data_IF_098286189608
#
_entry.id   IF_098286189608
#
_cell.length_a   1.000
_cell.length_b   1.000
_cell.length_c   1.000
_cell.angle_alpha   90.00
_cell.angle_beta   90.00
_cell.angle_gamma   90.00
#
_symmetry.space_group_name_H-M   'P 1'
#
loop_
_entity.id
_entity.type
_entity.pdbx_description
1 polymer ?
#
# COMPACT_ATOMS: atom_id res chain seq x y z
N UNK A 1 -31.96 -4.77 59.83
CA UNK A 1 -32.40 -4.43 58.71
C UNK A 1 -30.66 -4.13 58.16
N UNK A 2 -30.66 -5.34 57.69
CA UNK A 2 -29.17 -4.81 57.22
C UNK A 2 -29.17 -4.30 55.51
N UNK A 3 -28.26 -3.11 55.40
CA UNK A 3 -27.84 -2.53 54.39
C UNK A 3 -26.64 -3.50 53.63
N UNK A 4 -27.01 -3.67 52.84
CA UNK A 4 -26.15 -4.04 51.79
C UNK A 4 -25.59 -2.72 51.02
N UNK A 5 -24.20 -2.73 51.11
CA UNK A 5 -23.52 -1.22 50.09
C UNK A 5 -22.85 -2.24 48.92
N UNK A 6 -23.85 -1.73 47.83
CA UNK A 6 -23.13 -2.38 46.60
C UNK A 6 -22.23 -1.20 46.51
N UNK A 7 -21.03 -1.53 46.18
CA UNK A 7 -19.69 -0.58 45.67
C UNK A 7 -19.17 -1.11 44.29
N UNK A 8 -20.08 -0.14 43.33
CA UNK A 8 -20.03 -0.22 42.01
C UNK A 8 -18.05 0.11 41.74
N UNK A 9 -17.51 -0.92 41.01
CA UNK A 9 -16.18 -0.62 40.86
C UNK A 9 -15.65 0.10 39.45
N UNK A 10 -15.57 0.88 39.28
CA UNK A 10 -14.98 1.47 37.81
C UNK A 10 -14.67 0.75 36.67
N UNK A 11 -15.47 0.75 36.32
CA UNK A 11 -15.23 -0.16 35.00
C UNK A 11 -13.98 1.08 33.89
N UNK A 12 -12.35 0.51 34.07
CA UNK A 12 -11.57 1.20 33.66
C UNK A 12 -11.37 0.53 31.79
N UNK A 13 -12.83 1.49 31.12
CA UNK A 13 -12.74 0.97 29.37
C UNK A 13 -10.51 1.23 29.23
N UNK A 14 -10.24 0.39 29.02
CA UNK A 14 -8.84 0.34 28.29
C UNK A 14 -9.04 1.15 26.89
N UNK A 15 -8.29 2.53 26.72
CA UNK A 15 -8.74 3.02 25.55
C UNK A 15 -7.53 2.03 24.93
N UNK A 16 -8.12 1.31 23.38
CA UNK A 16 -7.58 0.91 22.48
C UNK A 16 -6.73 1.97 21.47
N UNK A 17 -5.40 2.13 22.19
CA UNK A 17 -4.85 3.12 21.72
C UNK A 17 -3.80 3.36 20.69
N UNK A 18 -3.41 4.19 19.15
CA UNK A 18 -2.69 3.23 18.77
C UNK A 18 -1.46 4.04 18.74
N UNK A 19 -0.70 3.63 17.81
CA UNK A 19 0.92 3.73 17.70
C UNK A 19 1.75 3.32 18.27
N UNK A 20 1.43 2.05 18.21
CA UNK A 20 1.57 0.74 18.92
C UNK A 20 3.13 0.22 17.39
N UNK A 21 2.42 0.20 16.39
CA UNK A 21 3.18 -0.25 14.91
C UNK A 21 4.37 0.84 15.19
N UNK A 22 5.98 0.23 14.46
CA UNK A 22 6.66 0.78 14.26
C UNK A 22 6.87 2.10 12.71
N UNK A 23 6.77 3.42 13.17
CA UNK A 23 6.77 4.17 11.73
C UNK A 23 7.84 4.06 10.84
N UNK A 24 9.56 4.14 11.78
CA UNK A 24 9.85 3.35 10.71
C UNK A 24 10.66 2.27 10.96
N UNK A 25 9.94 1.40 10.12
CA UNK A 25 10.40 -0.19 10.30
C UNK A 25 9.59 -0.61 9.17
N UNK A 26 10.48 -1.89 8.82
CA UNK A 26 9.73 -2.81 7.76
C UNK A 26 9.06 -3.82 8.31
N UNK A 27 7.80 -4.01 8.29
CA UNK A 27 7.00 -5.15 8.30
C UNK A 27 5.89 -5.96 7.43
N UNK A 28 6.34 -7.07 7.14
CA UNK A 28 5.65 -7.58 6.06
C UNK A 28 6.36 -8.49 5.34
N UNK A 29 5.45 -9.13 3.97
CA UNK A 29 6.29 -9.83 2.82
C UNK A 29 7.74 -9.61 2.25
N UNK A 30 8.06 -8.56 2.41
CA UNK A 30 9.20 -7.55 1.98
C UNK A 30 10.73 -7.80 3.12
N UNK A 31 10.25 -8.14 4.41
CA UNK A 31 11.27 -8.35 5.19
C UNK A 31 12.66 -8.90 4.96
N UNK A 32 14.03 -8.00 5.28
CA UNK A 32 15.00 -8.33 5.12
C UNK A 32 15.58 -7.60 3.68
N UNK A 33 14.54 -6.23 3.04
CA UNK A 33 15.09 -5.32 2.42
C UNK A 33 15.91 -4.56 3.00
N UNK A 34 16.98 -4.22 2.18
CA UNK A 34 17.60 -3.30 2.69
C UNK A 34 18.10 -2.21 1.53
N UNK A 35 17.35 -1.92 0.63
CA UNK A 35 17.71 -1.58 -0.51
C UNK A 35 19.38 -1.21 -0.73
N UNK A 36 19.31 0.60 -1.09
CA UNK A 36 21.38 0.70 -1.03
C UNK A 36 21.88 0.96 -0.01
N UNK A 37 21.42 -0.02 1.21
CA UNK A 37 21.94 -0.28 2.25
C UNK A 37 22.61 1.19 3.08
N UNK A 38 23.15 1.36 4.55
CA UNK A 38 23.53 2.68 4.90
C UNK A 38 24.54 3.66 4.58
N UNK A 39 24.76 4.00 3.12
CA UNK A 39 25.84 4.39 2.46
C UNK A 39 25.45 6.07 2.69
N UNK A 40 26.25 6.83 2.30
CA UNK A 40 26.21 8.39 2.34
C UNK A 40 24.69 8.57 1.03
N UNK A 41 25.29 8.23 0.29
CA UNK A 41 23.85 8.09 -0.53
C UNK A 41 24.19 9.32 -2.03
N UNK A 42 23.98 9.14 -3.11
CA UNK A 42 24.28 10.35 -3.98
C UNK A 42 23.07 11.41 -4.13
N UNK A 43 23.09 12.65 -3.40
CA UNK A 43 22.19 13.66 -3.57
C UNK A 43 22.09 14.02 -5.04
N UNK A 44 21.00 14.29 -5.32
CA UNK A 44 20.40 14.58 -7.06
C UNK A 44 19.38 15.48 -6.69
N UNK A 45 19.76 16.99 -7.82
CA UNK A 45 18.97 17.58 -7.80
C UNK A 45 18.69 18.15 -9.24
N UNK A 46 18.53 17.37 -9.89
CA UNK A 46 17.69 17.26 -11.53
C UNK A 46 17.40 15.95 -12.24
N UNK A 47 16.67 16.13 -12.58
CA UNK A 47 15.91 14.51 -13.65
C UNK A 47 17.01 13.63 -14.01
N UNK A 48 18.06 14.72 -14.74
CA UNK A 48 19.44 14.14 -14.98
C UNK A 48 20.24 13.27 -14.60
N UNK A 49 20.56 13.90 -13.21
CA UNK A 49 21.05 13.39 -12.29
C UNK A 49 20.51 12.23 -11.39
N UNK A 50 19.19 12.57 -11.35
CA UNK A 50 18.03 11.26 -10.71
C UNK A 50 18.60 10.13 -11.82
N UNK A 51 18.20 10.16 -13.62
CA UNK A 51 18.43 9.02 -14.63
C UNK A 51 20.00 8.28 -14.23
N UNK A 52 20.81 9.41 -13.97
CA UNK A 52 22.20 8.94 -13.91
C UNK A 52 22.51 8.19 -12.29
N UNK A 53 22.14 9.02 -11.20
CA UNK A 53 22.06 7.87 -10.50
C UNK A 53 21.82 6.66 -10.35
N UNK A 54 20.55 6.47 -11.04
CA UNK A 54 19.17 5.32 -10.98
C UNK A 54 20.20 4.08 -11.65
N UNK A 55 20.98 4.25 -12.54
CA UNK A 55 21.53 3.69 -13.70
C UNK A 55 22.60 2.61 -12.76
N UNK A 56 22.72 3.08 -11.35
CA UNK A 56 24.37 2.69 -10.61
C UNK A 56 23.82 1.91 -9.14
N UNK A 57 22.70 1.41 -8.77
CA UNK A 57 22.50 1.30 -7.63
C UNK A 57 22.80 2.24 -6.05
N UNK A 58 22.32 1.71 -5.14
CA UNK A 58 23.11 2.54 -4.21
C UNK A 58 21.74 3.74 -3.69
N UNK A 59 22.10 4.34 -2.45
CA UNK A 59 20.90 5.25 -1.83
C UNK A 59 21.46 6.37 -2.96
N UNK A 60 20.10 6.91 -3.28
CA UNK A 60 19.52 8.11 -3.88
C UNK A 60 19.06 8.59 -3.42
N UNK A 61 19.02 10.64 -2.98
CA UNK A 61 18.77 11.31 -2.15
C UNK A 61 18.15 12.46 -3.39
N UNK A 62 17.03 12.61 -3.38
CA UNK A 62 16.40 13.45 -3.93
C UNK A 62 16.83 14.67 -3.17
N UNK A 63 16.94 15.75 -3.53
CA UNK A 63 17.16 17.22 -2.85
C UNK A 63 15.72 18.40 -3.58
N UNK A 64 14.94 18.62 -2.94
CA UNK A 64 13.52 19.32 -3.42
C UNK A 64 12.72 18.69 -4.50
N UNK A 65 11.70 19.28 -4.75
CA UNK A 65 10.83 18.59 -5.90
C UNK A 65 11.60 18.64 -7.20
N UNK A 66 11.91 17.43 -8.03
CA UNK A 66 11.89 17.24 -9.20
C UNK A 66 10.86 17.64 -10.27
N UNK A 67 10.98 18.21 -11.29
CA UNK A 67 9.75 17.80 -11.86
C UNK A 67 10.09 17.54 -13.50
N UNK A 68 9.01 16.48 -14.14
CA UNK A 68 9.11 16.29 -15.48
C UNK A 68 10.12 15.83 -15.43
N UNK A 69 10.43 14.61 -14.65
CA UNK A 69 11.19 13.33 -14.48
C UNK A 69 10.82 12.00 -15.68
N UNK A 70 9.59 11.99 -16.06
CA UNK A 70 9.01 11.00 -16.38
C UNK A 70 9.06 9.64 -15.51
N UNK A 71 9.11 8.39 -16.14
CA UNK A 71 9.32 7.12 -15.04
C UNK A 71 10.49 6.28 -14.88
N UNK A 72 11.35 6.35 -13.76
CA UNK A 72 12.75 6.42 -14.11
C UNK A 72 13.10 4.82 -14.12
N UNK A 73 13.75 4.13 -14.47
CA UNK A 73 14.39 2.57 -14.13
C UNK A 73 15.09 2.54 -12.75
N UNK A 74 14.78 2.01 -11.59
CA UNK A 74 15.44 1.72 -11.04
C UNK A 74 16.34 0.51 -10.55
N UNK A 75 17.73 0.24 -10.37
CA UNK A 75 18.39 -1.25 -10.41
C UNK A 75 18.08 -1.73 -8.78
N UNK A 76 18.78 -3.04 -8.66
CA UNK A 76 18.21 -3.92 -7.68
C UNK A 76 19.70 -3.25 -6.64
N UNK A 77 19.49 -3.40 -4.63
CA UNK A 77 20.20 -3.17 -4.34
C UNK A 77 20.30 -1.23 -4.31
N UNK A 78 18.80 -0.59 -4.12
CA UNK A 78 18.64 0.73 -4.70
C UNK A 78 17.45 1.34 -2.94
N UNK A 79 17.99 2.93 -3.17
CA UNK A 79 17.13 3.52 -1.85
C UNK A 79 17.05 4.42 -2.44
N UNK A 80 15.53 5.15 -3.17
CA UNK A 80 15.32 6.19 -3.53
C UNK A 80 14.94 6.83 -2.69
N UNK A 81 14.84 8.53 -2.06
CA UNK A 81 14.36 8.89 -0.69
C UNK A 81 14.43 10.58 -1.02
N UNK A 82 13.13 11.36 -0.89
CA UNK A 82 13.29 12.91 -1.39
C UNK A 82 11.96 13.14 -2.42
N UNK A 83 11.63 14.18 -2.13
CA UNK A 83 10.41 14.59 -3.13
C UNK A 83 10.87 14.60 -4.51
N UNK A 84 9.62 14.37 -5.27
CA UNK A 84 9.85 13.98 -6.93
C UNK A 84 8.50 14.28 -7.54
N UNK A 85 7.90 14.94 -8.29
CA UNK A 85 7.01 14.71 -9.15
C UNK A 85 7.42 13.98 -10.82
N UNK A 86 7.12 12.83 -10.41
CA UNK A 86 7.50 12.17 -11.69
C UNK A 86 7.38 10.27 -11.05
N UNK A 87 8.26 9.05 -11.76
CA UNK A 87 7.07 7.72 -11.38
C UNK A 87 8.55 6.89 -11.74
N UNK A 88 9.03 5.62 -10.71
CA UNK A 88 9.49 4.24 -11.35
C UNK A 88 9.01 3.40 -11.79
N UNK A 89 10.14 2.65 -12.14
CA UNK A 89 9.82 1.37 -12.56
C UNK A 89 10.70 0.09 -11.91
N UNK A 90 10.19 -1.06 -11.44
CA UNK A 90 11.14 -1.95 -10.97
C UNK A 90 11.07 -2.93 -11.93
N UNK A 91 11.89 -3.38 -12.79
CA UNK A 91 11.44 -4.49 -13.45
C UNK A 91 12.83 -5.34 -13.73
N UNK A 92 12.35 -6.63 -12.91
CA UNK A 92 13.12 -7.95 -13.11
C UNK A 92 14.61 -7.39 -12.07
N UNK A 93 14.46 -6.32 -10.75
CA UNK A 93 15.27 -6.16 -10.00
C UNK A 93 14.65 -6.92 -8.81
N UNK A 94 15.73 -6.65 -7.71
CA UNK A 94 15.46 -7.04 -6.26
C UNK A 94 15.99 -6.02 -5.02
N UNK A 95 15.49 -6.17 -3.86
CA UNK A 95 15.58 -5.06 -2.89
C UNK A 95 15.97 -3.89 -3.38
N UNK A 96 14.41 -3.23 -3.14
CA UNK A 96 14.58 -1.66 -3.66
C UNK A 96 13.70 -1.48 -2.72
N UNK A 97 14.24 0.14 -2.01
CA UNK A 97 13.32 0.86 -1.03
C UNK A 97 12.97 2.25 -2.07
N UNK A 98 11.54 2.55 -2.07
CA UNK A 98 11.19 3.71 -2.75
C UNK A 98 10.77 4.37 -1.48
N UNK A 99 10.87 5.15 -0.70
CA UNK A 99 10.63 6.28 0.27
C UNK A 99 10.24 7.21 0.31
N UNK A 100 9.41 7.95 1.41
CA UNK A 100 9.42 10.00 1.01
C UNK A 100 9.47 10.49 -0.17
N UNK A 101 8.88 10.65 -1.36
CA UNK A 101 8.56 10.61 -2.19
C UNK A 101 6.82 11.10 -2.30
N UNK A 102 7.17 12.12 -3.32
CA UNK A 102 5.84 13.09 -3.97
C UNK A 102 5.39 12.50 -4.92
N UNK A 103 4.43 12.12 -5.36
CA UNK A 103 4.16 11.02 -6.74
C UNK A 103 2.78 11.90 -6.88
N UNK A 104 3.00 12.50 -8.06
CA UNK A 104 1.87 13.33 -9.04
C UNK A 104 1.52 12.92 -10.54
N UNK A 105 0.52 13.30 -10.48
CA UNK A 105 0.15 12.74 -12.32
C UNK A 105 1.02 11.93 -12.21
N UNK A 106 0.66 10.49 -12.48
CA UNK A 106 1.30 9.51 -13.52
C UNK A 106 0.98 9.98 -15.17
N UNK A 107 2.39 9.74 -15.88
CA UNK A 107 2.44 9.85 -17.47
C UNK A 107 1.07 9.41 -18.13
N UNK A 108 0.70 9.93 -19.05
CA UNK A 108 -0.39 9.59 -19.64
C UNK A 108 -0.52 7.70 -19.94
N UNK A 109 -1.68 7.13 -19.47
CA UNK A 109 -1.45 6.02 -20.14
C UNK A 109 -0.27 4.85 -18.81
N UNK A 110 0.24 5.27 -17.93
CA UNK A 110 1.35 5.04 -17.41
C UNK A 110 0.64 5.06 -15.69
N UNK A 111 1.62 4.27 -14.86
CA UNK A 111 1.70 4.33 -13.55
C UNK A 111 2.38 5.62 -12.95
N UNK A 112 2.46 5.16 -11.68
CA UNK A 112 3.58 6.18 -10.72
C UNK A 112 4.50 5.51 -10.04
N UNK A 113 4.27 4.32 -10.04
CA UNK A 113 5.52 2.93 -9.42
C UNK A 113 4.98 1.86 -10.13
N UNK A 114 5.81 1.41 -10.78
CA UNK A 114 5.33 -0.16 -11.85
C UNK A 114 6.81 -1.26 -11.14
N UNK A 115 6.02 -2.86 -10.74
CA UNK A 115 6.94 -3.11 -10.21
C UNK A 115 6.77 -4.55 -11.18
N UNK A 116 7.48 -5.12 -11.70
CA UNK A 116 7.17 -6.16 -13.00
C UNK A 116 8.59 -7.14 -12.69
N UNK A 117 8.40 -8.52 -12.16
CA UNK A 117 9.14 -9.45 -11.81
C UNK A 117 10.22 -9.03 -10.60
N UNK A 118 9.94 -8.74 -10.08
CA UNK A 118 11.11 -7.63 -8.73
C UNK A 118 10.52 -8.37 -7.61
N UNK A 119 11.51 -8.30 -6.65
CA UNK A 119 11.41 -9.32 -5.41
C UNK A 119 12.04 -8.17 -4.35
N UNK A 120 11.44 -8.05 -2.76
CA UNK A 120 12.00 -7.54 -1.91
C UNK A 120 11.88 -6.51 -2.25
N UNK A 121 10.43 -5.66 -2.48
CA UNK A 121 10.67 -4.46 -2.71
C UNK A 121 9.47 -3.35 -1.16
N UNK A 122 9.96 -2.51 -0.98
CA UNK A 122 9.18 -1.76 0.01
C UNK A 122 9.30 -0.31 -0.07
N UNK A 123 8.18 -0.07 -0.09
CA UNK A 123 7.34 1.47 -0.76
C UNK A 123 6.82 1.70 0.65
N UNK A 124 7.86 2.65 1.15
CA UNK A 124 7.26 3.60 2.49
C UNK A 124 7.19 5.25 2.53
N UNK A 125 5.92 5.21 2.98
CA UNK A 125 5.96 6.94 3.37
C UNK A 125 5.97 7.73 2.19
N UNK A 126 5.37 7.30 1.30
CA UNK A 126 5.00 8.36 0.13
C UNK A 126 3.86 8.67 -0.25
N UNK A 127 3.71 9.65 -1.18
CA UNK A 127 2.15 10.41 -1.43
C UNK A 127 2.07 10.38 -2.82
N UNK A 128 1.04 9.64 -3.50
CA UNK A 128 0.24 9.20 -4.95
C UNK A 128 -0.80 9.91 -4.78
N UNK A 129 -1.21 10.75 -5.85
CA UNK A 129 -1.98 11.35 -6.06
C UNK A 129 -1.90 11.92 -7.76
N UNK A 130 -3.12 12.11 -8.19
CA UNK A 130 -3.27 12.83 -9.31
C UNK A 130 -4.77 14.10 -9.31
N UNK A 131 -5.34 14.41 -10.19
CA UNK A 131 -6.38 15.62 -10.87
C UNK A 131 -7.44 15.49 -9.92
N UNK A 132 -7.50 13.86 -9.30
CA UNK A 132 -8.78 13.49 -8.50
C UNK A 132 -9.33 12.36 -9.66
N UNK A 133 -10.40 11.99 -8.75
CA UNK A 133 -11.88 11.79 -10.00
C UNK A 133 -12.64 12.24 -11.04
N UNK A 134 -11.52 12.76 -11.97
CA UNK A 134 -12.24 13.44 -12.98
C UNK A 134 -11.81 12.82 -14.44
N UNK A 135 -12.34 13.33 -15.18
CA UNK A 135 -12.38 13.02 -16.71
C UNK A 135 -12.05 11.04 -17.49
N UNK A 136 -11.20 11.14 -17.75
CA UNK A 136 -11.06 9.27 -18.63
C UNK A 136 -10.45 8.60 -17.04
N UNK A 137 -11.44 7.61 -16.93
CA UNK A 137 -10.50 6.59 -15.71
C UNK A 137 -9.39 5.76 -16.37
N UNK A 138 -8.81 6.15 -17.36
CA UNK A 138 -7.79 5.15 -18.22
C UNK A 138 -6.71 6.28 -18.97
N UNK A 139 -6.92 7.93 -18.71
CA UNK A 139 -6.11 8.94 -18.98
C UNK A 139 -4.84 8.43 -18.39
N UNK A 140 -4.88 8.19 -16.95
CA UNK A 140 -3.82 8.01 -16.73
C UNK A 140 -4.32 6.49 -16.26
N UNK A 141 -2.77 5.54 -16.12
CA UNK A 141 -3.41 4.34 -15.06
C UNK A 141 -3.42 3.89 -13.65
N UNK A 142 -2.33 3.12 -13.23
CA UNK A 142 -2.55 3.05 -11.45
C UNK A 142 -1.98 4.14 -10.94
N UNK A 143 -1.26 3.89 -9.65
CA UNK A 143 -0.81 4.69 -8.99
C UNK A 143 0.40 3.95 -8.79
N UNK A 144 0.36 2.32 -8.07
CA UNK A 144 1.31 1.79 -7.71
C UNK A 144 0.91 0.39 -8.32
N UNK A 145 1.33 -0.09 -9.01
CA UNK A 145 1.42 -1.48 -9.58
C UNK A 145 2.39 -3.10 -9.61
N UNK A 146 1.76 -3.79 -9.31
CA UNK A 146 2.37 -5.11 -8.75
C UNK A 146 1.88 -5.88 -9.41
N UNK A 147 3.01 -6.54 -11.01
CA UNK A 147 2.63 -7.28 -11.52
C UNK A 147 3.60 -8.18 -12.07
N UNK A 148 3.63 -9.59 -12.57
CA UNK A 148 4.27 -10.06 -13.52
C UNK A 148 5.44 -10.87 -12.00
N UNK A 149 4.97 -11.56 -11.98
CA UNK A 149 5.12 -12.62 -10.74
C UNK A 149 6.07 -11.86 -9.70
N UNK A 150 6.00 -10.38 -9.37
CA UNK A 150 6.61 -9.95 -8.23
C UNK A 150 6.49 -10.12 -7.03
N UNK A 151 7.06 -9.77 -6.10
CA UNK A 151 6.81 -11.01 -5.36
C UNK A 151 7.86 -10.33 -3.46
N UNK A 152 7.31 -10.88 -2.74
CA UNK A 152 7.45 -9.93 -1.37
C UNK A 152 7.81 -8.51 -1.41
N UNK A 153 6.03 -7.70 -1.50
CA UNK A 153 6.49 -6.62 -1.69
C UNK A 153 5.70 -6.03 -0.02
N UNK A 154 6.18 -4.81 -0.05
CA UNK A 154 5.70 -4.34 1.36
C UNK A 154 5.40 -2.68 1.36
N UNK A 155 4.22 -2.22 1.20
CA UNK A 155 3.38 -0.74 1.21
C UNK A 155 3.03 -0.65 2.16
N UNK A 156 3.86 0.45 2.87
CA UNK A 156 3.52 0.86 4.06
C UNK A 156 3.57 2.27 4.12
N UNK A 157 2.57 3.08 5.50
CA UNK A 157 2.46 4.28 5.63
C UNK A 157 2.62 4.97 4.59
N UNK A 158 1.81 4.80 3.40
CA UNK A 158 2.05 5.87 2.57
C UNK A 158 0.18 6.45 2.06
N UNK A 159 0.45 7.85 1.75
CA UNK A 159 -0.88 8.23 1.45
C UNK A 159 -1.36 7.78 -0.39
N UNK A 160 -2.12 7.33 -0.33
CA UNK A 160 -2.76 7.54 -1.88
C UNK A 160 -4.27 8.05 -2.00
N UNK A 161 -4.25 8.88 -3.00
CA UNK A 161 -5.63 10.34 -2.69
C UNK A 161 -5.71 10.60 -4.37
N UNK A 162 -7.22 11.09 -4.65
CA UNK A 162 -7.40 11.65 -5.83
C UNK A 162 -7.18 11.08 -7.18
N UNK A 163 -7.57 9.96 -7.17
CA UNK A 163 -7.36 9.22 -8.57
C UNK A 163 -8.21 7.87 -8.78
N UNK A 164 -8.63 7.60 -9.85
CA UNK A 164 -9.19 6.26 -10.36
C UNK A 164 -8.80 4.95 -10.06
N UNK A 165 -7.80 4.47 -9.95
CA UNK A 165 -6.97 3.35 -10.01
C UNK A 165 -6.14 3.12 -8.99
N UNK A 166 -5.99 3.10 -7.58
CA UNK A 166 -5.11 3.06 -6.96
C UNK A 166 -3.91 1.86 -7.11
N UNK A 167 -3.96 0.66 -6.33
CA UNK A 167 -2.72 -0.16 -6.77
C UNK A 167 -3.00 -1.79 -7.13
N UNK A 168 -3.12 -2.21 -8.00
CA UNK A 168 -3.48 -3.25 -9.03
C UNK A 168 -1.94 -4.53 -8.26
N UNK A 169 -2.35 -5.65 -8.19
CA UNK A 169 -1.80 -6.28 -7.91
C UNK A 169 -2.16 -8.07 -8.81
N UNK A 170 -1.19 -8.49 -9.86
CA UNK A 170 -1.56 -9.25 -10.96
C UNK A 170 -2.55 -8.70 -12.19
N UNK A 171 -1.69 -8.54 -13.27
CA UNK A 171 -2.47 -7.97 -14.01
C UNK A 171 -3.47 -8.40 -14.85
N UNK A 172 -3.86 -9.66 -14.75
CA UNK A 172 -4.65 -10.49 -16.22
C UNK A 172 -5.22 -11.54 -15.16
N UNK A 173 -6.64 -12.04 -15.72
CA UNK A 173 -7.00 -12.63 -15.24
C UNK A 173 -6.19 -14.55 -16.27
N UNK A 174 -5.81 -14.26 -17.31
CA UNK A 174 -5.64 -15.06 -17.88
C UNK A 174 -3.66 -15.09 -17.49
N UNK A 175 -3.43 -15.01 -16.79
CA UNK A 175 -2.03 -14.53 -16.42
C UNK A 175 -1.54 -15.96 -15.27
N UNK A 176 -1.93 -16.57 -14.59
CA UNK A 176 -1.68 -17.70 -13.65
C UNK A 176 -1.04 -18.19 -13.61
N UNK A 177 -0.20 -18.71 -14.87
CA UNK A 177 1.18 -19.88 -15.48
C UNK A 177 2.26 -18.68 -14.87
N UNK A 178 1.98 -17.17 -14.66
CA UNK A 178 3.05 -16.58 -13.82
C UNK A 178 3.04 -16.21 -12.57
N UNK A 179 1.32 -15.75 -12.84
CA UNK A 179 1.62 -15.08 -10.86
C UNK A 179 1.31 -16.00 -9.85
N UNK A 180 0.83 -17.63 -9.71
CA UNK A 180 0.21 -18.48 -9.32
C UNK A 180 1.85 -18.84 -8.29
N UNK A 181 1.58 -18.57 -7.12
CA UNK A 181 2.97 -18.85 -6.28
C UNK A 181 3.81 -17.31 -5.90
N UNK A 182 3.33 -16.54 -6.62
CA UNK A 182 3.96 -15.14 -6.36
C UNK A 182 2.77 -14.18 -5.61
N UNK A 183 3.28 -12.88 -5.91
CA UNK A 183 2.59 -11.74 -5.63
C UNK A 183 2.19 -11.59 -3.81
N UNK A 184 2.80 -11.84 -3.07
CA UNK A 184 2.70 -11.77 -1.93
C UNK A 184 3.24 -10.46 -1.63
N UNK A 185 2.45 -9.98 -0.68
CA UNK A 185 2.34 -8.37 -0.46
C UNK A 185 1.81 -7.78 0.61
N UNK A 186 2.15 -7.01 1.60
CA UNK A 186 1.76 -6.74 2.47
C UNK A 186 1.67 -4.70 2.34
N UNK A 187 0.17 -4.60 2.95
CA UNK A 187 -0.16 -2.87 3.04
C UNK A 187 -0.73 -3.24 4.21
N UNK A 188 0.00 -1.78 4.79
CA UNK A 188 -0.53 -1.44 6.38
C UNK A 188 -0.21 0.32 6.46
N UNK A 189 -1.00 0.53 7.24
CA UNK A 189 -0.80 2.00 7.87
C UNK A 189 -0.87 3.26 6.69
N UNK A 190 -1.82 2.25 5.59
CA UNK A 190 -1.85 3.51 4.35
C UNK A 190 -2.99 4.47 4.88
N UNK A 191 -2.98 5.41 3.76
CA UNK A 191 -4.14 6.12 4.27
C UNK A 191 -4.71 6.45 2.78
N UNK A 192 -5.70 5.53 2.08
CA UNK A 192 -6.69 5.41 1.08
C UNK A 192 -7.58 6.35 1.17
N UNK A 193 -7.74 7.76 0.39
CA UNK A 193 -9.22 8.85 0.60
C UNK A 193 -9.09 8.89 -0.71
N UNK A 194 -10.41 9.29 -1.22
CA UNK A 194 -10.96 10.08 -2.41
C UNK A 194 -10.45 9.37 -3.94
N UNK A 195 -9.87 7.71 -3.40
CA UNK A 195 -9.71 6.86 -4.52
C UNK A 195 -11.10 6.07 -5.34
N UNK A 196 -11.04 5.92 -6.64
CA UNK A 196 -12.59 5.51 -7.01
C UNK A 196 -12.11 3.62 -6.27
N UNK A 197 -11.19 2.74 -6.79
CA UNK A 197 -11.05 1.74 -6.72
C UNK A 197 -9.88 1.25 -6.55
N UNK A 198 -9.43 -0.18 -6.38
CA UNK A 198 -8.42 -0.95 -6.34
C UNK A 198 -7.59 -0.26 -5.29
N UNK A 199 -7.59 -1.10 -3.94
CA UNK A 199 -7.16 -0.33 -2.56
C UNK A 199 -6.63 -1.47 -1.59
N UNK A 200 -6.07 -2.38 -2.15
CA UNK A 200 -5.39 -2.75 -3.52
C UNK A 200 -6.65 -4.03 -4.31
N UNK A 201 -6.77 -3.66 -5.47
CA UNK A 201 -7.29 -5.23 -6.16
C UNK A 201 -5.63 -6.33 -6.48
N UNK A 202 -6.39 -7.31 -6.04
CA UNK A 202 -5.10 -9.08 -5.86
C UNK A 202 -6.54 -9.76 -6.89
N UNK A 203 -5.68 -10.55 -7.81
CA UNK A 203 -5.68 -11.78 -8.67
C UNK A 203 -4.38 -12.41 -8.20
N UNK A 204 -4.88 -14.06 -8.15
CA UNK A 204 -3.98 -15.05 -7.41
C UNK A 204 -2.78 -15.11 -6.00
N UNK A 205 -2.36 -13.49 -5.81
CA UNK A 205 -1.42 -13.79 -4.69
C UNK A 205 -1.77 -14.19 -3.38
N UNK A 206 -1.03 -13.67 -2.54
CA UNK A 206 -1.50 -13.50 -1.03
C UNK A 206 -1.33 -12.14 -0.58
N UNK A 207 -2.33 -11.84 0.25
CA UNK A 207 -2.53 -10.28 0.26
C UNK A 207 -2.46 -10.15 2.06
N UNK A 208 -1.47 -9.30 2.97
CA UNK A 208 -2.00 -8.93 4.52
C UNK A 208 -2.37 -7.43 4.27
N UNK A 209 -3.49 -7.22 4.41
CA UNK A 209 -3.40 -6.29 4.64
C UNK A 209 -4.32 -5.43 5.76
N UNK A 210 -3.86 -4.57 6.43
CA UNK A 210 -3.77 -3.92 8.45
C UNK A 210 -3.98 -2.66 8.15
N UNK A 211 -4.38 -2.47 9.77
CA UNK A 211 -4.17 -1.22 10.30
C UNK A 211 -4.62 0.17 8.89
N UNK A 212 -4.82 0.12 8.11
CA UNK A 212 -5.26 1.45 6.90
C UNK A 212 -6.20 1.63 7.17
N UNK A 213 -6.42 3.24 6.53
CA UNK A 213 -7.62 4.13 6.75
C UNK A 213 -8.00 4.11 5.31
N UNK A 214 -9.51 4.01 4.89
CA UNK A 214 -9.78 3.98 3.76
C UNK A 214 -11.10 4.70 3.51
N UNK A 215 -11.15 6.06 2.95
CA UNK A 215 -12.40 7.36 3.21
C UNK A 215 -12.91 7.36 1.80
N UNK A 216 -14.00 8.01 1.82
CA UNK A 216 -14.40 8.50 0.63
C UNK A 216 -14.13 7.71 -0.97
N UNK A 217 -14.22 6.09 -0.86
CA UNK A 217 -13.47 5.72 -1.92
C UNK A 217 -15.26 5.04 -2.72
N UNK A 218 -15.58 5.91 -3.92
CA UNK A 218 -16.81 5.63 -4.87
C UNK A 218 -17.35 4.00 -5.16
N UNK A 219 -16.08 3.73 -5.55
CA UNK A 219 -16.34 1.91 -5.93
C UNK A 219 -15.91 0.89 -5.18
N UNK A 220 -14.97 0.44 -4.91
CA UNK A 220 -13.84 -0.37 -4.18
C UNK A 220 -12.95 -0.37 -3.41
N UNK A 221 -12.92 -0.82 -2.08
CA UNK A 221 -11.61 -0.88 -1.28
C UNK A 221 -11.08 -2.34 -2.16
N UNK A 222 -10.52 -3.09 -1.04
CA UNK A 222 -9.60 -4.60 -1.47
C UNK A 222 -10.79 -5.73 -2.04
N UNK A 223 -10.24 -5.64 -3.11
CA UNK A 223 -11.09 -6.78 -4.04
C UNK A 223 -9.91 -8.00 -4.21
N UNK A 224 -10.48 -9.40 -3.64
CA UNK A 224 -9.52 -10.23 -3.64
C UNK A 224 -10.48 -11.10 -4.98
N UNK A 225 -9.30 -11.74 -5.90
CA UNK A 225 -10.33 -12.31 -7.50
C UNK A 225 -9.10 -13.44 -7.87
N UNK A 226 -9.67 -14.48 -8.28
CA UNK A 226 -8.79 -15.47 -9.19
C UNK A 226 -8.16 -16.64 -8.02
N UNK A 227 -8.62 -16.64 -6.93
CA UNK A 227 -8.00 -17.74 -6.11
C UNK A 227 -7.17 -17.10 -5.35
N UNK A 228 -6.95 -15.78 -5.41
CA UNK A 228 -6.28 -14.76 -4.18
C UNK A 228 -6.43 -14.83 -2.57
N UNK A 229 -5.61 -15.03 -2.00
CA UNK A 229 -5.87 -15.07 -0.44
C UNK A 229 -5.56 -13.90 0.38
N UNK A 230 -7.01 -13.61 0.47
CA UNK A 230 -6.56 -12.02 2.14
C UNK A 230 -6.62 -12.25 3.34
N UNK A 231 -6.09 -11.60 3.56
CA UNK A 231 -6.31 -11.43 5.89
C UNK A 231 -6.51 -9.77 5.41
N UNK A 232 -7.88 -9.28 5.79
CA UNK A 232 -8.07 -7.83 6.01
C UNK A 232 -8.11 -7.66 7.68
N UNK A 233 -7.25 -6.85 8.47
CA UNK A 233 -7.60 -6.83 9.44
C UNK A 233 -7.15 -5.44 10.70
N UNK A 234 -8.02 -5.23 11.26
CA UNK A 234 -7.89 -3.77 12.23
C UNK A 234 -7.65 -2.16 10.72
N UNK A 235 -8.47 -2.59 9.74
CA UNK A 235 -8.51 -1.74 8.68
C UNK A 235 -10.08 -0.61 9.07
N UNK A 236 -10.25 0.77 9.24
CA UNK A 236 -11.11 1.48 9.03
C UNK A 236 -11.29 2.21 7.38
N UNK A 237 -12.94 1.70 7.28
CA UNK A 237 -13.35 1.64 6.38
C UNK A 237 -14.57 3.01 6.75
N UNK A 238 -14.45 4.04 5.90
CA UNK A 238 -15.81 5.16 5.93
C UNK A 238 -15.81 5.71 4.46
N UNK A 239 -17.15 5.70 4.16
CA UNK A 239 -17.70 5.88 2.94
C UNK A 239 -17.11 5.15 1.88
N UNK A 240 -16.40 4.13 1.89
CA UNK A 240 -16.10 2.48 1.05
C UNK A 240 -17.16 1.79 0.56
N UNK A 241 -17.66 2.28 -1.02
CA UNK A 241 -18.84 1.61 -1.76
C UNK A 241 -18.94 -0.37 -0.76
N UNK A 242 -17.72 -0.58 -1.74
CA UNK A 242 -17.55 -2.24 -1.95
C UNK A 242 -16.38 -2.13 -0.45
N UNK A 243 -16.06 -2.37 0.74
CA UNK A 243 -14.90 -2.18 1.41
C UNK A 243 -13.99 -3.15 1.38
N UNK A 244 -14.80 -4.72 1.08
CA UNK A 244 -14.21 -5.83 1.07
C UNK A 244 -14.72 -6.75 -0.18
N UNK A 245 -14.51 -6.84 -1.10
CA UNK A 245 -15.21 -8.04 -2.29
C UNK A 245 -14.54 -9.21 -2.82
N UNK A 246 -15.03 -10.06 -3.00
CA UNK A 246 -14.18 -11.34 -3.69
C UNK A 246 -14.20 -11.60 -5.27
N UNK A 247 -15.39 -11.31 -5.76
CA UNK A 247 -16.08 -11.44 -6.97
C UNK A 247 -16.45 -10.39 -8.14
N UNK A 248 -15.63 -9.32 -7.96
CA UNK A 248 -15.87 -8.02 -8.46
C UNK A 248 -14.94 -7.87 -9.91
N UNK A 249 -15.28 -8.07 -10.88
CA UNK A 249 -14.61 -7.75 -12.45
C UNK A 249 -13.84 -8.95 -12.81
N UNK A 250 -13.76 -10.25 -12.03
CA UNK A 250 -13.19 -11.40 -12.75
C UNK A 250 -14.85 -12.68 -12.38
N UNK A 251 -14.48 -13.42 -13.53
CA UNK A 251 -15.36 -14.23 -13.59
C UNK A 251 -14.61 -15.73 -12.28
N UNK A 252 -14.04 -15.46 -11.70
CA UNK A 252 -13.55 -16.12 -10.07
C UNK A 252 -12.92 -15.36 -9.07
N UNK A 253 -13.78 -16.03 -8.07
CA UNK A 253 -14.00 -15.28 -6.56
C UNK A 253 -12.08 -15.40 -6.06
N UNK A 254 -11.99 -14.60 -5.37
CA UNK A 254 -10.91 -15.16 -4.55
C UNK A 254 -11.29 -15.21 -3.09
N UNK A 255 -10.51 -14.98 -2.09
CA UNK A 255 -10.98 -15.68 -0.25
C UNK A 255 -10.30 -14.20 -0.17
N UNK A 256 -11.44 -14.26 1.00
CA UNK A 256 -10.77 -13.04 2.29
C UNK A 256 -10.92 -13.80 3.52
N UNK A 257 -10.14 -13.23 4.37
CA UNK A 257 -10.56 -13.16 5.96
C UNK A 257 -11.05 -11.87 6.55
N UNK A 258 -11.96 -11.42 7.01
CA UNK A 258 -12.42 -9.93 7.62
C UNK A 258 -12.12 -10.27 9.60
N UNK A 259 -11.44 -9.51 9.53
CA UNK A 259 -10.81 -9.49 11.11
C UNK A 259 -10.78 -8.46 12.20
N UNK A 260 -11.74 -8.02 12.61
CA UNK A 260 -12.05 -6.50 13.72
C UNK A 260 -11.57 -5.36 13.06
N UNK A 261 -12.37 -5.70 11.69
CA UNK A 261 -12.61 -4.24 10.88
C UNK A 261 -13.82 -3.25 11.17
N UNK A 262 -13.56 -1.80 11.10
CA UNK A 262 -14.68 -1.25 11.01
C UNK A 262 -15.14 -0.34 10.07
N UNK A 263 -16.80 -0.82 9.95
CA UNK A 263 -17.14 -0.32 8.18
C UNK A 263 -18.07 0.74 9.03
N UNK A 264 -17.88 2.33 8.35
CA UNK A 264 -18.96 3.14 8.51
C UNK A 264 -19.64 3.61 7.18
N UNK A 265 -20.46 3.56 6.48
CA UNK A 265 -21.28 3.68 6.07
C UNK A 265 -20.75 2.65 4.36
N UNK A 266 -20.50 1.86 4.87
CA UNK A 266 -19.28 0.68 3.67
C UNK A 266 -19.53 -0.39 3.85
N UNK A 267 -19.59 -1.06 3.13
CA UNK A 267 -20.68 -2.86 2.75
C UNK A 267 -19.05 -3.37 2.55
N UNK A 268 -19.79 -4.86 2.87
CA UNK A 268 -18.49 -5.95 2.61
C UNK A 268 -19.77 -7.16 1.52
N UNK A 269 -18.67 -7.84 0.50
CA UNK A 269 -19.10 -8.51 -0.27
C UNK A 269 -18.42 -10.11 -0.49
N UNK A 270 -17.90 -10.77 0.81
CA UNK A 270 -16.92 -11.64 0.44
C UNK A 270 -17.99 -13.26 0.35
N UNK A 271 -18.01 -13.61 -1.40
CA UNK A 271 -18.47 -14.72 -1.55
C UNK A 271 -17.70 -16.34 -1.33
N UNK A 272 -16.37 -15.77 -0.43
CA UNK A 272 -15.79 -17.21 -0.13
C UNK A 272 -14.48 -16.54 1.01
N UNK A 273 -15.19 -17.08 2.27
CA UNK A 273 -14.20 -17.24 3.28
C UNK A 273 -12.41 -17.84 3.22
N UNK A 274 -11.82 -16.76 3.43
CA UNK A 274 -10.82 -17.80 3.34
C UNK A 274 -9.99 -18.16 4.91
N UNK A 275 -8.79 -18.33 5.36
CA UNK A 275 -8.21 -19.01 6.27
C UNK A 275 -6.57 -18.15 6.32
N UNK A 276 -6.00 -17.16 6.07
CA UNK A 276 -4.21 -16.77 5.86
C UNK A 276 -4.16 -16.29 6.79
N UNK A 277 -3.17 -17.15 7.28
CA UNK A 277 -2.26 -16.45 8.26
C UNK A 277 -0.53 -15.88 8.31
N UNK A 278 -0.28 -14.82 8.03
CA UNK A 278 0.71 -14.62 7.90
C UNK A 278 1.96 -15.45 8.50
N UNK A 279 2.69 -15.03 7.34
CA UNK A 279 4.01 -16.04 7.96
C UNK A 279 5.00 -15.42 9.00
N UNK A 280 4.66 -14.16 9.25
CA UNK A 280 5.79 -13.00 9.84
C UNK A 280 5.17 -12.56 11.43
N UNK A 281 5.35 -11.89 12.78
CA UNK A 281 5.43 -11.12 13.40
C UNK A 281 4.98 -9.81 12.84
N UNK A 282 3.97 -9.18 13.47
CA UNK A 282 3.68 -7.70 13.66
C UNK A 282 2.75 -7.37 14.48
N UNK A 283 3.00 -6.05 14.77
CA UNK A 283 1.97 -4.82 15.31
C UNK A 283 1.06 -5.43 15.04
N UNK A 284 -0.12 -4.54 15.48
CA UNK A 284 -1.76 -4.04 15.16
C UNK A 284 -2.04 -2.86 15.88
N UNK A 285 -2.22 -1.76 14.90
CA UNK A 285 -3.26 -0.90 15.73
C UNK A 285 -4.66 -0.48 15.10
N UNK A 286 -5.31 -0.71 16.29
CA UNK A 286 -6.70 -0.72 16.50
C UNK A 286 -7.29 0.06 15.22
N UNK A 287 -8.12 -0.56 14.37
CA UNK A 287 -9.42 0.23 13.72
C UNK A 287 -9.91 1.10 14.10
N UNK A 288 -10.44 1.69 15.15
CA UNK A 288 -10.96 2.59 15.79
C UNK A 288 -9.98 4.02 15.85
N UNK A 289 -8.87 3.54 15.83
CA UNK A 289 -7.61 5.69 15.85
C UNK A 289 -7.24 5.02 14.69
N UNK A 290 -7.19 4.18 13.75
CA UNK A 290 -5.97 3.89 12.93
C UNK A 290 -5.90 5.33 11.77
N UNK A 291 -7.42 5.61 11.42
CA UNK A 291 -7.39 7.26 10.87
C UNK A 291 -6.80 8.20 11.07
N UNK A 292 -6.51 8.46 12.50
CA UNK A 292 -6.10 9.48 13.10
C UNK A 292 -4.41 9.78 12.89
N UNK A 293 -4.09 8.25 13.47
CA UNK A 293 -2.93 7.77 13.37
C UNK A 293 -1.91 8.03 11.73
N UNK A 294 -2.56 7.15 10.76
CA UNK A 294 -1.98 7.46 9.46
C UNK A 294 -2.52 8.86 9.03
N UNK A 295 -3.40 9.66 9.35
CA UNK A 295 -3.05 11.28 8.94
C UNK A 295 -1.77 11.92 9.57
N UNK A 296 -1.32 11.18 10.40
CA UNK A 296 -0.45 12.22 10.89
C UNK A 296 0.87 11.82 11.16
N UNK A 297 1.28 9.94 10.24
CA UNK A 297 2.38 9.37 10.32
C UNK A 297 2.59 8.58 9.04
N UNK A 298 1.37 9.05 8.10
CA UNK A 298 1.54 8.45 6.40
C UNK A 298 2.23 9.53 5.85
N UNK A 299 2.38 9.29 4.64
CA UNK A 299 3.69 10.11 3.57
C UNK A 299 4.50 11.08 3.87
N UNK A 300 4.84 11.79 3.54
CA UNK A 300 6.00 12.31 3.17
C UNK A 300 6.51 13.27 4.24
N UNK A 301 7.63 13.53 4.72
CA UNK A 301 8.06 14.24 5.59
C UNK A 301 8.45 14.00 7.18
N UNK A 302 7.81 12.77 7.37
CA UNK A 302 7.82 11.92 8.41
C UNK A 302 9.17 11.16 8.86
N UNK A 303 9.33 10.33 7.49
CA UNK A 303 10.93 9.78 7.90
C UNK A 303 12.15 10.27 6.40
N UNK A 304 13.09 9.82 6.53
CA UNK A 304 14.57 10.17 5.84
C UNK A 304 15.27 9.54 4.73
#
# INVERSE_FOLDING_TARGET
>A
MHYLAFFLLPVVLAQNTCGSAAINGLVGYAAGTTGGGTGTGTTVTSCSALAAAAAKSGVIKISGVLDGCGITDLQSDTSVLGLTNGGFRVKSKNNVIIRNLYFHNPPEGKDLVELQYSTKVWIDHNDFSSEGITGDKDYYDGLLDITHASDYVTVSWNVFRDHWKGSLIGHSDSNADEDTGHLRVTYHHNHFSNVNSRLPSIRFGTGHFYSSCHENNPSSGINSRMGAQVLVEQNYFLNTKLAIVTDLDSDTAGYAVDRNNVFVNSTEEITQVGSLTPPYSYTLDPASCVCALVKSQAGTGIVS
#
